data_IF_214981297033
#
_entry.id   IF_214981297033
#
_cell.length_a   1.000
_cell.length_b   1.000
_cell.length_c   1.000
_cell.angle_alpha   90.00
_cell.angle_beta   90.00
_cell.angle_gamma   90.00
#
_symmetry.space_group_name_H-M   'P 1'
#
loop_
_entity.id
_entity.type
_entity.pdbx_description
1 polymer ?
#
# COMPACT_ATOMS: atom_id res chain seq x y z
N UNK A 1 -33.64 48.43 67.76
CA UNK A 1 -34.07 49.03 66.83
C UNK A 1 -34.26 47.40 65.77
N UNK A 2 -35.12 46.53 65.91
CA UNK A 2 -35.26 44.98 64.61
C UNK A 2 -34.61 45.87 63.21
N UNK A 3 -34.23 44.89 62.91
CA UNK A 3 -33.21 45.23 61.30
C UNK A 3 -34.09 44.22 60.50
N UNK A 4 -34.89 44.69 59.33
CA UNK A 4 -35.86 44.71 58.81
C UNK A 4 -35.18 43.30 58.30
N UNK A 5 -36.28 42.27 57.93
CA UNK A 5 -35.66 41.40 57.30
C UNK A 5 -35.22 41.37 55.64
N UNK A 6 -34.43 41.41 55.11
CA UNK A 6 -33.58 41.25 54.24
C UNK A 6 -34.25 40.98 52.85
N UNK A 7 -35.06 41.87 52.17
CA UNK A 7 -36.33 40.77 51.11
C UNK A 7 -34.80 39.73 50.48
N UNK A 8 -36.19 38.78 49.85
CA UNK A 8 -35.02 37.51 48.68
C UNK A 8 -34.07 38.28 48.21
N UNK A 9 -32.91 38.06 48.37
CA UNK A 9 -32.09 38.17 47.40
C UNK A 9 -32.24 37.62 45.84
N UNK A 10 -32.36 38.83 45.30
CA UNK A 10 -32.56 38.01 43.56
C UNK A 10 -31.45 37.37 43.20
N UNK A 11 -31.10 35.77 42.99
CA UNK A 11 -30.23 35.57 42.31
C UNK A 11 -29.27 35.81 41.76
N UNK A 12 -28.03 36.01 41.42
CA UNK A 12 -27.38 36.10 40.57
C UNK A 12 -27.24 35.60 39.01
N UNK A 13 -26.93 36.23 37.69
CA UNK A 13 -27.36 35.68 36.62
C UNK A 13 -26.05 34.93 36.67
N UNK A 14 -26.59 33.21 36.16
CA UNK A 14 -25.71 31.94 35.64
C UNK A 14 -25.48 32.36 33.93
N UNK A 15 -23.88 32.43 33.76
CA UNK A 15 -23.90 32.20 32.34
C UNK A 15 -22.51 31.07 31.93
N UNK A 16 -22.87 30.36 30.89
CA UNK A 16 -22.39 28.90 30.33
C UNK A 16 -22.48 29.03 28.94
N UNK A 17 -21.37 28.53 27.83
CA UNK A 17 -21.65 28.11 26.72
C UNK A 17 -22.80 27.55 26.53
N UNK A 18 -23.15 26.94 25.07
CA UNK A 18 -24.25 26.05 25.08
C UNK A 18 -23.90 24.30 25.14
N UNK A 19 -24.01 24.23 26.44
CA UNK A 19 -23.64 22.44 26.73
C UNK A 19 -24.92 21.40 26.28
N UNK A 20 -25.99 21.95 25.53
CA UNK A 20 -27.07 21.20 25.12
C UNK A 20 -27.07 21.03 23.89
N UNK A 21 -26.51 21.52 23.02
CA UNK A 21 -26.11 21.70 21.83
C UNK A 21 -24.81 20.52 21.30
N UNK A 22 -24.91 18.86 20.90
CA UNK A 22 -23.83 18.11 20.23
C UNK A 22 -22.83 18.80 19.08
N UNK A 23 -23.31 19.52 18.62
CA UNK A 23 -22.82 20.11 16.96
C UNK A 23 -22.64 18.82 16.20
N UNK A 24 -23.19 17.92 16.11
CA UNK A 24 -22.80 16.49 15.78
C UNK A 24 -24.08 16.20 14.69
N UNK A 25 -23.24 15.56 13.67
CA UNK A 25 -24.27 14.96 12.59
C UNK A 25 -24.18 13.62 12.50
N UNK A 26 -25.21 13.04 12.73
CA UNK A 26 -25.30 11.37 12.38
C UNK A 26 -26.14 11.16 11.13
N UNK A 27 -27.06 11.98 10.86
CA UNK A 27 -26.95 11.73 9.36
C UNK A 27 -25.74 11.41 8.31
N UNK A 28 -24.78 12.02 8.69
CA UNK A 28 -23.89 12.07 7.86
C UNK A 28 -23.23 10.34 7.66
N UNK A 29 -23.09 10.09 9.33
CA UNK A 29 -22.48 8.99 9.71
C UNK A 29 -22.80 7.52 8.92
N UNK A 30 -24.42 7.65 8.97
CA UNK A 30 -25.38 6.32 8.58
C UNK A 30 -25.39 6.58 6.83
N UNK A 31 -25.03 7.91 5.91
CA UNK A 31 -24.39 7.79 4.92
C UNK A 31 -23.24 7.10 4.61
N UNK A 32 -22.43 7.23 5.49
CA UNK A 32 -20.98 6.31 5.38
C UNK A 32 -21.24 5.23 5.34
N UNK A 33 -21.89 4.76 6.88
CA UNK A 33 -22.31 3.16 7.16
C UNK A 33 -22.65 2.99 6.03
N UNK A 34 -23.32 3.16 5.09
CA UNK A 34 -24.71 2.36 3.77
C UNK A 34 -23.21 2.54 2.47
N UNK A 35 -22.63 3.67 2.68
CA UNK A 35 -21.47 3.08 2.05
C UNK A 35 -20.43 2.63 2.33
N UNK A 36 -19.97 2.18 2.93
CA UNK A 36 -19.29 0.49 3.75
C UNK A 36 -19.59 -0.55 3.61
N UNK A 37 -21.45 -0.86 3.82
CA UNK A 37 -22.32 -1.74 3.23
C UNK A 37 -22.08 -1.67 1.53
N UNK A 38 -22.23 -0.88 1.30
CA UNK A 38 -22.09 -1.34 -0.23
C UNK A 38 -20.36 -1.77 -0.80
N UNK A 39 -19.52 -1.44 0.07
CA UNK A 39 -18.43 -1.58 -0.25
C UNK A 39 -17.98 -3.50 0.17
N UNK A 40 -18.89 -3.80 1.27
CA UNK A 40 -18.59 -5.31 1.41
C UNK A 40 -19.58 -5.96 0.17
N UNK A 41 -20.66 -5.36 -0.08
CA UNK A 41 -21.71 -5.76 -1.14
C UNK A 41 -21.10 -6.54 -2.55
N UNK A 42 -19.87 -5.23 -2.74
CA UNK A 42 -19.01 -5.35 -3.57
C UNK A 42 -18.21 -6.22 -4.15
N UNK A 43 -17.56 -6.38 -2.65
CA UNK A 43 -16.21 -7.77 -2.31
C UNK A 43 -16.45 -9.43 -2.25
N UNK A 44 -17.95 -9.38 -1.77
CA UNK A 44 -18.24 -10.83 -1.63
C UNK A 44 -19.29 -10.68 -2.84
N UNK A 45 -19.51 -9.69 -3.86
CA UNK A 45 -19.76 -10.19 -5.26
C UNK A 45 -18.62 -10.52 -5.90
N UNK A 46 -17.28 -10.14 -5.71
CA UNK A 46 -16.05 -10.30 -6.24
C UNK A 46 -15.47 -11.70 -6.76
N UNK A 47 -15.50 -12.37 -4.86
CA UNK A 47 -15.53 -13.30 -4.47
C UNK A 47 -16.02 -14.51 -4.91
N UNK A 48 -17.36 -14.34 -5.03
CA UNK A 48 -18.12 -14.99 -5.81
C UNK A 48 -18.03 -15.21 -7.23
N UNK A 49 -17.87 -14.46 -7.51
CA UNK A 49 -16.96 -14.30 -8.97
C UNK A 49 -16.05 -15.22 -9.78
N UNK A 50 -14.86 -14.83 -8.66
CA UNK A 50 -13.81 -15.81 -8.70
C UNK A 50 -13.90 -17.13 -8.73
N UNK A 51 -14.43 -17.28 -7.55
CA UNK A 51 -15.43 -18.75 -7.18
C UNK A 51 -16.13 -19.85 -8.24
N UNK A 52 -16.88 -19.06 -8.78
CA UNK A 52 -17.55 -19.27 -9.63
C UNK A 52 -16.86 -19.58 -11.40
N UNK A 53 -15.84 -18.39 -11.57
CA UNK A 53 -15.26 -18.66 -12.55
C UNK A 53 -13.97 -19.75 -12.63
N UNK A 54 -13.09 -20.16 -11.62
CA UNK A 54 -12.67 -21.20 -10.83
C UNK A 54 -12.94 -22.22 -10.94
N UNK A 55 -14.46 -22.76 -10.64
CA UNK A 55 -15.15 -23.52 -10.47
C UNK A 55 -15.28 -24.68 -12.01
N UNK A 56 -15.17 -23.61 -13.17
CA UNK A 56 -15.47 -24.13 -14.41
C UNK A 56 -14.05 -24.15 -14.66
N UNK A 57 -13.41 -23.88 -14.31
CA UNK A 57 -12.18 -24.25 -14.97
C UNK A 57 -11.34 -25.50 -14.17
N UNK A 58 -12.17 -25.75 -13.15
CA UNK A 58 -11.28 -27.92 -12.26
C UNK A 58 -12.54 -28.47 -12.76
N UNK A 59 -13.69 -28.02 -12.73
CA UNK A 59 -15.03 -28.98 -12.73
C UNK A 59 -15.21 -29.40 -14.35
N UNK A 60 -15.08 -28.45 -15.49
CA UNK A 60 -15.58 -28.83 -16.74
C UNK A 60 -14.26 -28.86 -17.60
N UNK A 61 -13.45 -28.26 -17.47
CA UNK A 61 -11.84 -28.44 -18.31
C UNK A 61 -10.84 -29.35 -17.71
N UNK A 62 -11.28 -30.16 -16.66
CA UNK A 62 -10.18 -30.80 -15.77
C UNK A 62 -8.64 -30.87 -15.70
N UNK A 63 -8.79 -29.14 -15.34
CA UNK A 63 -7.39 -29.11 -15.25
C UNK A 63 -6.67 -29.33 -14.01
N UNK A 64 -5.39 -29.86 -14.28
CA UNK A 64 -4.81 -30.78 -13.19
C UNK A 64 -2.95 -30.47 -13.22
N UNK A 65 -2.50 -30.70 -11.77
CA UNK A 65 -1.07 -30.85 -11.94
C UNK A 65 -0.75 -29.69 -10.96
N UNK A 66 0.81 -29.64 -11.43
CA UNK A 66 1.21 -28.55 -10.09
C UNK A 66 1.29 -27.39 -10.64
N UNK A 67 1.09 -27.21 -11.26
CA UNK A 67 -0.06 -25.34 -11.69
C UNK A 67 -1.36 -25.04 -11.43
N UNK A 68 -1.96 -25.89 -11.39
CA UNK A 68 -3.53 -25.71 -10.96
C UNK A 68 -3.35 -26.07 -9.55
N UNK A 69 -2.57 -26.74 -9.05
CA UNK A 69 -3.15 -26.75 -7.57
C UNK A 69 -2.24 -25.25 -7.03
N UNK A 70 -1.02 -25.00 -7.62
CA UNK A 70 -0.49 -23.02 -7.29
C UNK A 70 -1.55 -22.28 -7.17
N UNK A 71 -2.13 -22.12 -8.40
CA UNK A 71 -3.28 -21.55 -9.23
C UNK A 71 -4.86 -21.55 -7.61
N UNK A 72 -5.11 -22.52 -7.29
CA UNK A 72 -6.34 -23.06 -6.53
C UNK A 72 -5.84 -22.43 -4.88
N UNK A 73 -4.82 -23.13 -4.55
CA UNK A 73 -3.97 -22.65 -3.07
C UNK A 73 -3.79 -20.40 -3.23
N UNK A 74 -3.72 -19.82 -4.81
CA UNK A 74 -3.80 -18.85 -4.58
C UNK A 74 -4.80 -18.14 -3.99
N UNK A 75 -6.17 -18.41 -5.32
CA UNK A 75 -7.73 -18.20 -5.44
C UNK A 75 -7.76 -18.81 -4.01
N UNK A 76 -7.62 -19.78 -3.00
CA UNK A 76 -8.38 -19.37 -1.98
C UNK A 76 -7.55 -18.30 -1.04
N UNK A 77 -6.45 -18.39 -0.95
CA UNK A 77 -5.58 -16.84 -0.04
C UNK A 77 -6.30 -15.74 -0.30
N UNK A 78 -6.77 -15.59 -1.98
CA UNK A 78 -7.86 -14.27 -2.50
C UNK A 78 -8.75 -13.83 -1.95
N UNK A 79 -9.43 -15.32 -2.06
CA UNK A 79 -10.98 -15.11 -1.45
C UNK A 79 -11.14 -15.17 -0.31
N UNK A 80 -10.53 -15.47 0.77
CA UNK A 80 -10.20 -15.21 2.35
C UNK A 80 -9.93 -14.10 2.65
N UNK A 81 -8.92 -13.30 1.52
CA UNK A 81 -8.66 -12.08 2.09
C UNK A 81 -9.63 -10.91 1.82
N UNK A 82 -10.44 -11.34 0.72
CA UNK A 82 -11.78 -10.63 0.10
C UNK A 82 -13.10 -10.65 1.10
N UNK A 83 -13.32 -12.21 1.54
CA UNK A 83 -14.10 -11.83 2.80
C UNK A 83 -13.69 -11.54 3.66
N UNK A 84 -12.47 -11.11 4.14
CA UNK A 84 -12.01 -10.63 5.48
C UNK A 84 -11.80 -9.31 5.50
N UNK A 85 -11.52 -8.72 3.95
CA UNK A 85 -11.62 -6.93 3.62
C UNK A 85 -13.49 -7.06 4.06
N UNK A 86 -14.55 -7.58 3.57
CA UNK A 86 -16.13 -7.51 3.21
C UNK A 86 -16.51 -7.35 4.90
N UNK A 87 -15.85 -8.50 5.79
CA UNK A 87 -16.00 -8.71 7.44
C UNK A 87 -15.52 -7.41 7.69
N UNK A 88 -14.38 -6.53 7.47
CA UNK A 88 -13.45 -5.14 8.19
C UNK A 88 -14.60 -4.16 7.67
N UNK A 89 -15.12 -4.25 6.39
CA UNK A 89 -15.99 -2.98 6.01
C UNK A 89 -17.45 -3.02 6.58
N UNK A 90 -17.97 -4.29 6.50
CA UNK A 90 -19.07 -4.30 7.83
C UNK A 90 -18.82 -3.84 9.00
N UNK A 91 -17.75 -3.78 10.00
CA UNK A 91 -17.49 -3.69 11.35
C UNK A 91 -17.48 -1.99 10.84
N UNK A 92 -16.59 -1.35 9.73
CA UNK A 92 -16.92 -0.04 9.94
C UNK A 92 -18.14 0.49 10.17
N UNK A 93 -18.70 0.03 9.01
CA UNK A 93 -20.14 0.48 9.18
C UNK A 93 -20.85 0.11 10.30
N UNK A 94 -20.93 -0.90 11.33
CA UNK A 94 -21.53 -1.13 12.39
C UNK A 94 -20.81 0.32 13.73
N UNK A 95 -19.50 0.55 13.50
CA UNK A 95 -19.39 1.72 14.29
C UNK A 95 -19.58 3.01 14.11
N UNK A 96 -19.84 2.98 13.01
CA UNK A 96 -20.69 4.49 12.06
C UNK A 96 -22.06 4.28 12.73
N UNK A 97 -22.94 3.12 12.24
CA UNK A 97 -24.39 3.04 12.71
C UNK A 97 -24.80 3.27 14.31
N UNK A 98 -23.60 2.65 15.31
CA UNK A 98 -23.62 2.83 16.44
C UNK A 98 -23.26 4.17 16.99
N UNK A 99 -22.75 4.69 16.34
CA UNK A 99 -21.87 5.95 17.02
C UNK A 99 -23.09 7.32 16.80
N UNK A 100 -23.59 7.11 14.98
CA UNK A 100 -25.03 7.98 15.35
C UNK A 100 -25.96 7.53 15.75
N UNK A 101 -26.36 6.46 16.31
CA UNK A 101 -27.36 5.75 17.54
C UNK A 101 -26.82 6.55 18.86
N UNK A 102 -25.95 6.62 18.97
CA UNK A 102 -25.47 7.20 20.47
C UNK A 102 -25.38 8.86 20.65
N UNK A 103 -25.00 9.49 19.60
CA UNK A 103 -25.09 10.79 19.40
C UNK A 103 -26.85 11.52 19.25
N UNK A 104 -27.83 10.47 18.68
CA UNK A 104 -28.97 11.16 18.66
C UNK A 104 -29.99 10.77 20.05
N UNK A 105 -29.43 9.50 20.73
CA UNK A 105 -29.76 9.34 22.15
C UNK A 105 -29.94 10.50 22.93
N UNK A 106 -28.13 10.45 23.34
CA UNK A 106 -27.47 11.92 24.22
C UNK A 106 -27.92 13.19 23.59
N UNK A 107 -28.23 13.42 22.42
CA UNK A 107 -28.94 14.84 22.23
C UNK A 107 -30.19 14.92 22.57
N UNK A 108 -31.08 13.95 22.52
CA UNK A 108 -32.51 13.86 23.29
C UNK A 108 -32.27 14.18 24.42
N UNK A 109 -31.51 13.27 25.11
CA UNK A 109 -31.37 13.49 26.68
C UNK A 109 -30.78 14.87 27.32
N UNK A 110 -29.81 15.70 26.26
CA UNK A 110 -29.66 16.88 26.44
C UNK A 110 -30.70 18.36 25.81
N UNK A 111 -31.61 18.01 25.07
CA UNK A 111 -32.96 18.33 24.95
C UNK A 111 -33.94 18.07 25.97
N UNK A 112 -34.28 16.97 26.50
CA UNK A 112 -34.77 16.93 27.72
C UNK A 112 -33.91 17.90 29.41
N UNK A 113 -33.09 17.86 29.63
CA UNK A 113 -32.03 18.85 30.24
C UNK A 113 -32.97 20.38 29.72
N UNK A 114 -32.38 20.13 28.23
CA UNK A 114 -32.61 21.83 28.28
C UNK A 114 -34.45 22.31 28.32
N UNK A 115 -35.10 21.09 28.32
CA UNK A 115 -36.66 21.59 28.48
C UNK A 115 -37.08 21.79 29.56
N UNK A 116 -36.37 21.62 30.61
CA UNK A 116 -36.57 21.57 32.32
C UNK A 116 -36.47 23.10 32.11
N UNK A 117 -35.85 23.75 31.36
CA UNK A 117 -35.62 25.11 31.84
C UNK A 117 -36.11 26.47 31.31
N UNK A 118 -37.41 25.66 30.48
CA UNK A 118 -38.47 26.46 29.59
C UNK A 118 -38.60 27.89 30.22
N UNK A 119 -38.86 27.76 31.71
CA UNK A 119 -39.90 28.67 33.10
C UNK A 119 -38.41 29.75 33.21
N UNK A 120 -37.27 29.27 32.65
CA UNK A 120 -36.23 30.34 33.76
C UNK A 120 -36.10 31.60 32.27
N UNK A 121 -36.01 32.73 32.60
CA UNK A 121 -35.56 33.70 31.36
C UNK A 121 -33.89 33.73 31.56
N UNK A 122 -34.07 33.38 30.04
CA UNK A 122 -32.49 33.31 29.22
C UNK A 122 -32.47 34.15 28.30
N UNK A 123 -31.23 34.73 27.65
CA UNK A 123 -30.46 35.74 26.62
C UNK A 123 -29.26 34.96 26.12
N UNK A 124 -29.51 35.04 24.96
CA UNK A 124 -28.03 34.89 24.34
C UNK A 124 -27.26 36.14 23.56
N UNK A 125 -25.84 35.59 24.31
CA UNK A 125 -25.15 36.75 23.83
C UNK A 125 -24.21 36.46 22.69
N UNK A 126 -22.93 37.14 22.49
CA UNK A 126 -22.07 36.54 21.13
C UNK A 126 -21.77 35.90 21.52
N UNK A 127 -20.76 34.88 20.72
CA UNK A 127 -20.26 33.63 20.72
C UNK A 127 -21.29 32.54 21.21
N UNK A 128 -22.35 32.51 20.91
CA UNK A 128 -23.10 31.40 21.84
C UNK A 128 -23.07 30.97 23.11
N UNK A 129 -22.61 32.39 23.56
CA UNK A 129 -23.18 32.01 25.33
C UNK A 129 -24.37 32.29 25.64
N UNK A 130 -24.71 31.62 26.65
CA UNK A 130 -26.39 31.74 27.24
C UNK A 130 -26.16 31.95 28.57
N UNK A 131 -26.99 33.21 29.10
CA UNK A 131 -27.10 33.10 30.39
C UNK A 131 -28.35 33.52 30.78
N UNK A 132 -28.84 32.88 31.81
CA UNK A 132 -30.10 32.48 32.87
C UNK A 132 -30.01 33.18 33.69
N UNK A 133 -31.04 34.17 33.99
CA UNK A 133 -31.42 35.08 35.00
C UNK A 133 -32.54 34.50 35.97
N UNK A 134 -32.32 33.69 36.98
CA UNK A 134 -33.34 32.78 37.71
C UNK A 134 -34.18 33.89 38.72
N UNK A 135 -35.35 33.77 38.65
CA UNK A 135 -36.06 34.71 39.72
C UNK A 135 -35.73 34.29 41.34
N UNK A 136 -35.57 33.13 41.79
CA UNK A 136 -35.48 32.63 43.04
C UNK A 136 -33.86 31.48 43.11
N UNK A 137 -33.92 31.17 43.96
CA UNK A 137 -33.29 30.32 44.15
C UNK A 137 -33.31 28.86 44.29
N UNK A 138 -34.76 28.18 43.77
CA UNK A 138 -35.28 26.94 42.99
C UNK A 138 -34.45 27.07 42.11
N UNK A 139 -35.25 28.41 40.91
CA UNK A 139 -34.43 28.67 39.41
C UNK A 139 -32.78 28.25 39.48
N UNK A 140 -32.48 29.11 40.30
CA UNK A 140 -30.30 28.89 40.02
C UNK A 140 -30.10 27.49 40.31
N UNK A 141 -30.73 26.49 41.32
CA UNK A 141 -30.26 25.21 41.68
C UNK A 141 -31.11 24.44 40.70
N UNK A 142 -31.89 24.92 39.63
CA UNK A 142 -32.43 24.28 38.78
C UNK A 142 -31.49 24.27 37.66
N UNK A 143 -31.19 25.52 37.14
CA UNK A 143 -30.34 25.90 35.85
C UNK A 143 -28.62 25.11 36.40
N UNK A 144 -28.29 25.40 37.76
CA UNK A 144 -27.10 24.97 37.86
C UNK A 144 -26.87 23.18 38.11
N UNK A 145 -27.96 22.61 38.23
CA UNK A 145 -28.17 20.99 38.25
C UNK A 145 -28.10 20.24 36.73
N UNK A 146 -29.06 21.59 35.69
CA UNK A 146 -29.17 21.44 34.51
C UNK A 146 -27.88 20.82 33.55
N UNK A 147 -27.41 22.22 33.81
CA UNK A 147 -26.16 22.56 33.27
C UNK A 147 -24.88 21.40 33.54
N UNK A 148 -24.88 20.69 35.33
CA UNK A 148 -24.11 19.74 35.44
C UNK A 148 -24.44 18.18 34.72
N UNK A 149 -25.74 18.31 35.02
CA UNK A 149 -26.27 16.99 34.02
C UNK A 149 -26.05 16.68 32.43
N UNK A 150 -26.01 18.11 32.02
CA UNK A 150 -25.25 18.69 30.31
C UNK A 150 -23.84 18.19 30.45
N UNK A 151 -23.07 18.60 31.17
CA UNK A 151 -21.71 18.13 31.34
C UNK A 151 -21.67 17.00 31.30
N UNK A 152 -22.43 16.27 32.20
CA UNK A 152 -21.77 14.57 32.67
C UNK A 152 -22.48 13.81 30.99
N UNK A 153 -23.78 14.06 30.49
CA UNK A 153 -24.08 13.52 29.64
C UNK A 153 -22.93 13.60 28.40
N UNK A 154 -22.44 14.77 28.14
CA UNK A 154 -21.03 15.01 27.20
C UNK A 154 -19.86 14.41 27.42
N UNK A 155 -19.81 14.34 28.81
CA UNK A 155 -18.53 13.69 29.11
C UNK A 155 -18.58 12.31 28.60
N UNK A 156 -19.63 11.27 28.95
CA UNK A 156 -20.13 9.97 28.27
C UNK A 156 -20.37 9.64 27.14
N UNK A 157 -20.65 10.60 26.19
CA UNK A 157 -20.57 10.90 24.81
C UNK A 157 -18.82 10.92 24.45
N UNK A 158 -18.27 11.89 25.12
CA UNK A 158 -16.52 12.02 25.09
C UNK A 158 -16.02 10.51 25.16
N UNK A 159 -16.46 9.89 26.26
CA UNK A 159 -15.89 8.69 25.98
C UNK A 159 -16.32 7.30 25.35
N UNK A 160 -17.56 6.80 24.92
CA UNK A 160 -18.16 6.44 23.83
C UNK A 160 -17.00 6.65 22.57
N UNK A 161 -16.98 8.40 22.14
CA UNK A 161 -16.09 8.61 20.49
C UNK A 161 -15.31 8.25 20.57
N UNK A 162 -14.07 8.38 21.81
CA UNK A 162 -12.81 7.90 22.00
C UNK A 162 -12.74 6.48 21.88
N UNK A 163 -13.57 5.54 22.79
CA UNK A 163 -13.73 4.30 22.22
C UNK A 163 -13.70 3.88 20.82
N UNK A 164 -14.78 4.72 19.93
CA UNK A 164 -15.08 4.38 18.36
C UNK A 164 -14.19 4.77 17.38
N UNK A 165 -13.17 5.78 18.09
CA UNK A 165 -11.98 6.37 17.51
C UNK A 165 -11.40 5.03 17.32
N UNK A 166 -10.45 4.46 18.53
CA UNK A 166 -9.82 3.37 18.40
C UNK A 166 -10.29 1.90 17.65
N UNK A 167 -12.05 1.69 17.69
CA UNK A 167 -12.47 0.67 16.76
C UNK A 167 -12.03 1.27 14.96
N UNK A 168 -12.33 2.52 14.72
CA UNK A 168 -12.03 3.53 13.40
C UNK A 168 -10.14 2.66 12.40
N UNK A 169 -9.53 3.24 14.10
CA UNK A 169 -7.94 2.87 13.98
C UNK A 169 -7.83 1.45 13.67
N UNK A 170 -8.35 0.51 14.84
CA UNK A 170 -7.96 -0.95 13.98
C UNK A 170 -8.54 -1.41 12.64
N UNK A 171 -9.74 -0.99 12.37
CA UNK A 171 -9.97 -1.28 10.81
C UNK A 171 -9.13 -0.96 9.58
N UNK A 172 -8.80 0.53 10.07
CA UNK A 172 -7.85 1.08 9.26
C UNK A 172 -6.67 0.72 9.41
N UNK A 173 -6.03 -0.09 10.07
CA UNK A 173 -4.66 -0.73 10.03
C UNK A 173 -4.88 -2.41 9.35
N UNK A 174 -5.64 -3.00 9.47
CA UNK A 174 -6.36 -4.11 8.94
C UNK A 174 -6.62 -4.10 7.35
N UNK A 175 -7.28 -2.62 7.12
CA UNK A 175 -7.69 -2.71 6.05
C UNK A 175 -6.33 -2.07 4.91
N UNK A 176 -5.46 -1.49 5.58
CA UNK A 176 -4.15 -1.30 4.94
C UNK A 176 -3.28 -2.45 5.16
N UNK A 177 -3.15 -3.05 6.05
CA UNK A 177 -2.42 -4.51 5.69
C UNK A 177 -2.89 -5.10 4.50
N UNK A 178 -4.36 -5.74 4.46
CA UNK A 178 -5.01 -6.33 2.73
C UNK A 178 -4.02 -5.50 1.84
N UNK A 179 -4.58 -4.13 1.70
CA UNK A 179 -3.85 -3.55 0.35
C UNK A 179 -2.84 -3.27 -0.15
N UNK A 180 -1.80 -3.10 1.46
CA UNK A 180 -0.08 -3.57 0.94
C UNK A 180 -0.17 -4.99 0.20
N UNK A 181 -0.51 -5.87 1.07
CA UNK A 181 -0.31 -7.27 0.45
C UNK A 181 -0.55 -7.68 -1.00
N UNK A 182 -1.43 -7.11 -1.24
CA UNK A 182 -2.44 -7.02 -2.67
C UNK A 182 -2.25 -5.77 -3.83
N UNK A 183 -1.07 -4.89 -2.93
CA UNK A 183 -0.44 -3.82 -3.84
C UNK A 183 0.63 -4.38 -5.08
N UNK A 184 0.13 -3.76 -6.61
CA UNK A 184 0.63 -4.17 -7.61
C UNK A 184 2.03 -3.95 -7.70
N UNK A 185 3.21 -4.78 -7.78
CA UNK A 185 4.19 -4.67 -7.86
C UNK A 185 4.76 -4.47 -9.26
N UNK A 186 5.67 -3.78 -9.68
CA UNK A 186 6.41 -3.72 -10.75
C UNK A 186 8.00 -4.36 -10.89
N UNK A 187 8.04 -5.80 -12.04
CA UNK A 187 9.49 -5.29 -12.35
C UNK A 187 10.03 -5.26 -13.43
N UNK A 188 10.84 -4.26 -13.48
CA UNK A 188 11.85 -3.44 -14.65
C UNK A 188 12.79 -4.48 -14.98
N UNK A 189 12.34 -5.06 -16.44
CA UNK A 189 13.51 -5.93 -17.20
C UNK A 189 13.98 -4.48 -18.09
N UNK A 190 15.78 -5.45 -18.14
CA UNK A 190 16.81 -4.50 -18.65
C UNK A 190 17.05 -5.49 -20.07
N UNK A 191 17.05 -5.42 -21.37
CA UNK A 191 17.74 -6.63 -22.11
C UNK A 191 19.09 -5.61 -22.54
N UNK A 192 20.12 -6.06 -22.77
CA UNK A 192 21.12 -5.43 -22.83
C UNK A 192 21.66 -6.34 -24.23
N UNK A 193 22.08 -6.28 -25.50
CA UNK A 193 22.99 -6.41 -26.10
C UNK A 193 24.71 -6.07 -25.94
N UNK A 194 25.40 -7.02 -25.42
CA UNK A 194 26.44 -6.20 -24.67
C UNK A 194 27.75 -6.50 -25.90
N UNK A 195 27.53 -7.09 -26.79
CA UNK A 195 28.71 -6.90 -27.46
C UNK A 195 30.03 -6.91 -27.66
N UNK A 196 30.24 -7.97 -26.03
CA UNK A 196 31.86 -8.18 -26.05
C UNK A 196 32.59 -9.30 -26.75
N UNK A 197 31.67 -10.02 -28.46
CA UNK A 197 32.58 -10.87 -28.87
C UNK A 197 32.69 -10.58 -30.47
N UNK A 198 32.14 -8.95 -30.41
CA UNK A 198 31.85 -8.60 -31.72
C UNK A 198 33.79 -7.73 -32.33
N UNK A 199 34.12 -8.56 -33.15
CA UNK A 199 35.47 -8.13 -33.78
C UNK A 199 36.57 -9.20 -33.02
N UNK A 200 36.93 -9.48 -31.80
CA UNK A 200 37.71 -10.30 -31.05
C UNK A 200 38.32 -10.60 -32.04
N UNK A 201 39.48 -10.87 -32.33
CA UNK A 201 40.75 -11.78 -32.91
C UNK A 201 42.13 -11.53 -32.05
N UNK A 202 43.30 -12.10 -32.15
CA UNK A 202 44.73 -11.93 -31.53
C UNK A 202 44.83 -10.55 -32.15
N UNK A 203 45.06 -9.85 -31.11
CA UNK A 203 45.83 -8.44 -31.23
C UNK A 203 44.33 -7.10 -31.78
N UNK A 204 42.86 -7.79 -32.04
CA UNK A 204 41.60 -7.01 -32.24
C UNK A 204 41.02 -7.09 -30.78
N UNK A 205 40.68 -6.07 -29.98
CA UNK A 205 39.70 -5.94 -29.34
C UNK A 205 38.20 -5.29 -29.29
N UNK A 206 38.37 -5.38 -30.63
CA UNK A 206 36.78 -4.63 -30.90
C UNK A 206 35.44 -4.99 -30.01
N UNK A 207 34.75 -4.26 -29.67
CA UNK A 207 33.61 -4.53 -28.72
C UNK A 207 33.91 -4.25 -27.31
N UNK A 208 32.74 -4.45 -26.46
CA UNK A 208 33.09 -4.77 -24.58
C UNK A 208 33.70 -5.41 -24.17
N UNK A 209 34.86 -4.90 -23.42
CA UNK A 209 35.45 -5.75 -22.74
C UNK A 209 35.38 -5.67 -21.41
N UNK A 210 36.35 -6.11 -20.45
CA UNK A 210 36.37 -6.22 -19.12
C UNK A 210 36.33 -5.39 -17.87
N UNK A 211 36.66 -4.34 -18.80
CA UNK A 211 36.98 -2.95 -17.87
C UNK A 211 35.72 -2.07 -18.39
N UNK A 212 35.14 -2.38 -19.06
CA UNK A 212 33.28 -1.67 -19.06
C UNK A 212 32.43 -2.57 -18.41
N UNK A 213 32.65 -2.97 -17.85
CA UNK A 213 31.52 -3.95 -17.21
C UNK A 213 30.70 -3.11 -15.93
N UNK A 214 31.57 -1.99 -15.34
CA UNK A 214 31.34 -0.90 -14.49
C UNK A 214 30.49 -0.46 -14.66
N UNK A 215 30.50 0.19 -16.71
CA UNK A 215 29.30 0.50 -17.13
C UNK A 215 28.32 0.11 -17.64
N UNK A 216 28.57 -1.46 -17.85
CA UNK A 216 27.12 -1.85 -17.71
C UNK A 216 26.10 -2.03 -16.23
N UNK A 217 27.20 -2.33 -15.25
CA UNK A 217 26.65 -2.22 -13.81
C UNK A 217 25.68 -1.17 -13.68
N UNK A 218 26.51 0.15 -14.08
CA UNK A 218 25.73 1.58 -14.27
C UNK A 218 24.65 1.57 -14.72
N UNK A 219 24.64 0.94 -15.66
CA UNK A 219 23.41 1.20 -16.68
C UNK A 219 22.16 0.45 -16.23
N UNK A 220 22.30 -1.04 -16.01
CA UNK A 220 21.42 -1.67 -14.94
C UNK A 220 21.16 -1.31 -13.60
N UNK A 221 22.00 -0.34 -13.18
CA UNK A 221 21.65 0.31 -11.76
C UNK A 221 20.83 1.57 -11.78
N UNK A 222 21.27 2.40 -13.05
CA UNK A 222 20.30 3.79 -13.25
C UNK A 222 19.40 3.27 -13.83
N UNK A 223 18.71 1.93 -14.51
CA UNK A 223 17.54 1.73 -14.78
C UNK A 223 16.27 1.37 -13.87
N UNK A 224 17.16 1.18 -12.69
CA UNK A 224 16.87 0.57 -11.44
C UNK A 224 15.68 -0.85 -11.91
N UNK A 225 16.77 -1.88 -12.65
CA UNK A 225 16.55 -3.01 -12.82
C UNK A 225 16.23 -3.97 -12.11
N UNK A 226 14.96 -4.83 -12.00
CA UNK A 226 14.99 -5.81 -11.00
C UNK A 226 15.85 -7.17 -11.62
N UNK A 227 15.49 -7.08 -13.10
CA UNK A 227 16.17 -7.85 -14.15
C UNK A 227 17.10 -7.54 -15.09
N UNK A 228 18.26 -8.29 -15.68
CA UNK A 228 18.54 -7.93 -16.58
C UNK A 228 18.90 -9.06 -17.63
N UNK A 229 19.22 -8.75 -18.79
CA UNK A 229 19.00 -9.84 -20.00
C UNK A 229 19.85 -9.48 -20.63
N UNK A 230 21.54 -10.04 -20.75
CA UNK A 230 22.47 -9.68 -21.43
C UNK A 230 22.87 -10.73 -22.22
N UNK A 231 23.08 -10.39 -23.70
CA UNK A 231 23.49 -10.81 -25.03
C UNK A 231 24.89 -10.74 -24.86
N UNK A 232 25.39 -11.72 -25.47
CA UNK A 232 26.81 -12.01 -26.08
C UNK A 232 28.18 -11.26 -25.18
N UNK A 233 27.67 -11.75 -24.04
CA UNK A 233 28.55 -11.99 -22.92
C UNK A 233 29.87 -13.23 -22.68
N UNK A 234 30.74 -12.94 -22.12
CA UNK A 234 31.59 -14.23 -21.43
C UNK A 234 31.22 -14.57 -19.71
N UNK A 235 31.22 -15.93 -19.99
CA UNK A 235 31.25 -16.07 -18.53
C UNK A 235 32.11 -15.95 -17.39
N UNK A 236 33.61 -15.53 -17.77
CA UNK A 236 34.21 -15.19 -16.80
C UNK A 236 34.15 -13.72 -16.07
N UNK A 237 33.25 -12.68 -16.56
CA UNK A 237 33.29 -11.38 -16.51
C UNK A 237 32.02 -11.23 -15.05
N UNK A 238 31.06 -12.55 -15.36
CA UNK A 238 29.68 -12.41 -15.28
C UNK A 238 29.82 -12.18 -13.34
N UNK A 239 30.70 -12.77 -12.84
CA UNK A 239 31.17 -12.91 -11.61
C UNK A 239 31.92 -11.74 -10.70
N UNK A 240 32.40 -10.24 -11.77
CA UNK A 240 32.52 -8.94 -11.59
C UNK A 240 31.69 -8.42 -11.53
N UNK A 241 30.76 -8.32 -12.71
CA UNK A 241 29.23 -7.92 -12.61
C UNK A 241 28.60 -8.11 -11.75
N UNK A 242 28.33 -9.11 -11.34
CA UNK A 242 27.18 -9.68 -10.05
C UNK A 242 27.82 -8.79 -9.10
N UNK A 243 29.13 -8.58 -8.49
CA UNK A 243 29.60 -7.69 -7.38
C UNK A 243 29.54 -6.38 -7.80
N UNK A 244 29.88 -5.82 -8.62
CA UNK A 244 29.71 -4.34 -8.96
C UNK A 244 27.95 -4.28 -8.80
N UNK A 245 26.82 -4.92 -9.29
CA UNK A 245 25.88 -4.55 -9.03
C UNK A 245 25.15 -4.82 -7.62
N UNK A 246 25.65 -5.73 -6.88
CA UNK A 246 25.91 -5.75 -5.66
C UNK A 246 26.06 -4.25 -4.76
N UNK A 247 27.73 -4.19 -4.99
CA UNK A 247 27.90 -2.60 -4.25
C UNK A 247 27.54 -1.47 -4.53
N UNK A 248 26.57 -1.42 -5.81
CA UNK A 248 25.82 -0.53 -6.35
C UNK A 248 24.49 -0.35 -5.97
N UNK A 249 23.39 -1.37 -6.09
CA UNK A 249 22.34 -1.50 -5.38
C UNK A 249 22.07 -1.47 -4.36
N UNK A 250 23.17 -2.43 -3.02
CA UNK A 250 23.04 -2.87 -2.11
C UNK A 250 22.41 -3.78 -1.42
N UNK A 251 21.85 -4.54 -3.31
CA UNK A 251 20.78 -5.93 -2.99
C UNK A 251 21.71 -7.25 -3.78
N UNK A 252 20.98 -8.71 -3.30
CA UNK A 252 21.83 -9.59 -3.88
C UNK A 252 21.47 -9.53 -5.40
N UNK A 253 22.22 -10.18 -6.39
CA UNK A 253 21.94 -10.43 -7.81
C UNK A 253 22.52 -11.83 -7.99
N UNK A 254 21.45 -12.91 -8.10
CA UNK A 254 21.41 -13.85 -8.81
C UNK A 254 21.87 -14.49 -10.56
N UNK A 255 23.18 -15.03 -10.72
CA UNK A 255 23.26 -14.59 -12.02
C UNK A 255 23.47 -16.24 -12.97
N UNK A 256 22.51 -16.52 -13.83
CA UNK A 256 22.41 -17.49 -14.69
C UNK A 256 23.09 -17.12 -15.97
N UNK A 257 24.43 -18.02 -16.04
CA UNK A 257 24.31 -18.19 -17.89
C UNK A 257 24.62 -19.36 -18.41
N UNK A 258 24.05 -19.09 -19.64
CA UNK A 258 23.74 -19.99 -20.52
C UNK A 258 24.74 -19.98 -21.79
N UNK A 259 25.88 -20.88 -21.87
CA UNK A 259 26.99 -21.20 -22.75
C UNK A 259 26.30 -21.27 -24.25
N UNK A 260 26.44 -20.59 -25.34
CA UNK A 260 26.11 -20.58 -26.61
C UNK A 260 26.89 -20.96 -27.32
N UNK A 261 28.26 -20.69 -27.35
CA UNK A 261 29.60 -20.95 -28.18
C UNK A 261 30.87 -20.84 -27.28
N UNK A 262 31.98 -20.99 -27.67
CA UNK A 262 33.08 -20.61 -26.95
C UNK A 262 33.93 -19.43 -28.31
N UNK A 263 34.31 -18.48 -27.75
CA UNK A 263 35.04 -17.53 -28.20
C UNK A 263 36.56 -17.18 -27.51
N UNK A 264 37.88 -16.44 -29.02
CA UNK A 264 38.82 -15.62 -28.21
C UNK A 264 38.41 -14.45 -27.37
N UNK A 265 38.57 -13.99 -26.30
CA UNK A 265 38.65 -13.18 -24.94
C UNK A 265 39.96 -12.34 -25.37
N UNK A 266 39.60 -11.04 -26.16
CA UNK A 266 41.28 -10.31 -25.95
C UNK A 266 40.67 -9.57 -24.73
N UNK A 267 42.06 -9.26 -24.43
CA UNK A 267 42.36 -8.31 -23.23
C UNK A 267 43.06 -6.77 -23.77
N UNK A 268 42.71 -5.76 -23.31
CA UNK A 268 43.56 -4.47 -24.04
C UNK A 268 44.17 -4.10 -23.02
N UNK A 269 44.70 -5.12 -21.99
CA UNK A 269 45.47 -5.07 -20.95
C UNK A 269 47.30 -5.94 -21.89
N UNK A 270 47.90 -4.48 -23.01
CA UNK A 270 49.38 -4.84 -23.16
C UNK A 270 50.11 -6.58 -22.51
N UNK A 271 50.63 -7.10 -23.70
CA UNK A 271 49.64 -8.00 -24.68
C UNK A 271 49.87 -9.28 -24.29
N UNK A 272 49.09 -10.01 -24.62
CA UNK A 272 48.58 -11.43 -24.57
C UNK A 272 48.76 -12.33 -22.86
N UNK A 273 48.67 -11.79 -22.32
CA UNK A 273 48.82 -12.37 -20.51
C UNK A 273 47.71 -12.48 -20.23
N UNK A 274 46.70 -11.73 -20.65
CA UNK A 274 45.20 -11.84 -20.23
C UNK A 274 44.33 -12.77 -21.28
N UNK A 275 44.53 -12.59 -22.42
CA UNK A 275 43.72 -13.35 -23.55
C UNK A 275 43.26 -14.85 -23.18
N UNK A 276 42.56 -15.28 -23.06
CA UNK A 276 41.80 -16.27 -23.16
C UNK A 276 41.39 -16.72 -24.39
N UNK A 277 41.73 -18.04 -24.97
CA UNK A 277 41.12 -19.15 -26.29
C UNK A 277 40.51 -19.93 -25.62
N UNK A 278 38.98 -19.71 -26.39
CA UNK A 278 38.09 -20.48 -25.77
C UNK A 278 37.36 -20.17 -24.47
N UNK A 279 37.34 -18.80 -24.51
CA UNK A 279 36.09 -18.57 -23.39
C UNK A 279 35.03 -18.78 -23.72
N UNK A 280 34.11 -19.24 -22.79
CA UNK A 280 32.31 -19.35 -22.70
C UNK A 280 31.75 -18.24 -23.10
N UNK A 281 31.00 -18.18 -24.28
CA UNK A 281 30.36 -16.95 -25.03
C UNK A 281 28.67 -17.27 -25.13
N UNK A 282 28.45 -16.58 -24.40
CA UNK A 282 26.75 -16.77 -24.44
C UNK A 282 25.60 -15.57 -24.02
N UNK A 283 24.42 -15.94 -23.37
CA UNK A 283 23.89 -14.78 -22.83
C UNK A 283 24.00 -14.78 -21.21
N UNK A 284 23.68 -14.13 -20.26
CA UNK A 284 23.27 -14.14 -18.89
C UNK A 284 21.72 -13.46 -18.35
N UNK A 285 21.62 -13.95 -17.37
CA UNK A 285 20.29 -13.54 -16.90
C UNK A 285 19.92 -13.19 -15.61
N UNK A 286 20.25 -11.63 -15.00
CA UNK A 286 20.64 -11.45 -13.79
C UNK A 286 19.81 -10.75 -12.81
N UNK A 287 19.14 -11.27 -11.50
CA UNK A 287 18.11 -11.38 -10.96
C UNK A 287 18.55 -10.52 -10.14
N UNK A 288 17.97 -9.49 -9.16
CA UNK A 288 18.07 -8.84 -8.33
C UNK A 288 16.70 -9.20 -7.03
N UNK A 289 17.57 -9.98 -5.99
CA UNK A 289 16.92 -10.00 -4.77
C UNK A 289 16.22 -9.06 -4.07
N UNK A 290 15.52 -8.57 -3.84
CA UNK A 290 14.64 -7.62 -3.37
C UNK A 290 13.21 -7.03 -2.93
N UNK A 291 12.77 -6.01 -2.96
CA UNK A 291 11.70 -5.47 -2.37
C UNK A 291 10.29 -6.49 -3.54
N UNK A 292 10.98 -7.33 -4.27
CA UNK A 292 10.02 -7.63 -5.72
C UNK A 292 10.19 -9.05 -6.00
N UNK A 293 11.39 -9.54 -5.61
CA UNK A 293 11.82 -10.79 -6.37
C UNK A 293 12.40 -11.13 -4.71
N UNK A 294 11.99 -12.40 -4.30
CA UNK A 294 12.33 -13.16 -2.99
C UNK A 294 13.96 -14.35 -3.79
N UNK A 295 14.55 -14.34 -3.34
CA UNK A 295 15.85 -15.83 -3.35
C UNK A 295 15.16 -16.85 -3.59
N UNK A 296 15.29 -17.16 -4.94
CA UNK A 296 14.60 -19.28 -5.36
C UNK A 296 15.92 -20.10 -4.68
N UNK A 297 15.99 -19.96 -3.32
CA UNK A 297 17.05 -20.97 -2.77
C UNK A 297 17.03 -22.41 -3.69
N UNK A 298 17.71 -22.21 -4.86
CA UNK A 298 17.93 -23.33 -5.64
C UNK A 298 16.59 -23.51 -6.92
N UNK A 299 17.62 -23.64 -7.99
CA UNK A 299 16.72 -23.93 -9.19
C UNK A 299 16.12 -23.08 -10.45
N UNK A 300 16.41 -22.88 -11.43
CA UNK A 300 16.50 -23.05 -12.73
C UNK A 300 14.70 -22.20 -13.01
N UNK A 301 14.24 -21.58 -11.87
CA UNK A 301 13.05 -20.27 -11.95
C UNK A 301 13.25 -19.63 -11.08
N UNK A 302 12.89 -18.35 -11.59
CA UNK A 302 12.95 -17.16 -10.70
C UNK A 302 11.42 -17.28 -9.77
N UNK A 303 11.67 -17.35 -8.72
CA UNK A 303 10.06 -16.63 -7.76
C UNK A 303 10.26 -15.53 -7.61
N UNK A 304 8.88 -14.97 -8.23
CA UNK A 304 8.55 -13.85 -7.87
C UNK A 304 8.25 -13.59 -6.28
N UNK A 305 8.04 -12.06 -5.78
CA UNK A 305 7.34 -12.17 -4.57
C UNK A 305 6.08 -12.26 -4.57
N UNK A 306 5.37 -11.97 -5.66
CA UNK A 306 3.80 -12.00 -5.38
C UNK A 306 3.60 -13.25 -5.99
N UNK A 307 2.79 -14.59 -5.33
CA UNK A 307 1.92 -15.35 -5.63
C UNK A 307 1.19 -15.10 -6.63
N UNK A 308 1.26 -16.17 -7.67
CA UNK A 308 0.76 -16.25 -9.11
C UNK A 308 1.09 -14.99 -9.78
N UNK A 309 1.82 -14.04 -10.29
CA UNK A 309 2.11 -12.76 -10.66
C UNK A 309 2.16 -13.53 -12.26
N UNK A 310 2.22 -12.36 -13.10
CA UNK A 310 2.36 -12.51 -14.62
C UNK A 310 2.99 -11.94 -15.14
N UNK A 311 4.26 -11.89 -16.04
CA UNK A 311 5.32 -11.31 -16.81
C UNK A 311 4.07 -10.92 -17.85
N UNK A 312 3.67 -9.94 -17.97
CA UNK A 312 3.25 -9.64 -19.82
C UNK A 312 4.71 -8.44 -20.36
N UNK A 313 5.52 -9.28 -21.38
CA UNK A 313 6.72 -8.79 -21.58
C UNK A 313 6.48 -7.83 -23.00
N UNK A 314 6.81 -6.38 -23.11
CA UNK A 314 6.57 -5.50 -23.88
C UNK A 314 6.71 -6.50 -25.29
N UNK A 315 5.81 -6.66 -26.23
CA UNK A 315 6.29 -7.42 -27.30
C UNK A 315 7.35 -6.78 -27.89
N UNK A 316 9.09 -7.55 -28.80
CA UNK A 316 10.24 -6.97 -29.07
C UNK A 316 9.94 -6.00 -29.87
N UNK A 317 9.74 -4.60 -29.33
CA UNK A 317 10.49 -3.69 -29.99
C UNK A 317 11.49 -3.19 -30.05
N UNK A 318 12.15 -3.44 -31.37
CA UNK A 318 13.50 -2.75 -31.43
C UNK A 318 13.36 -1.29 -30.97
N UNK A 319 14.12 -1.12 -29.52
CA UNK A 319 13.76 0.21 -29.18
C UNK A 319 14.26 1.29 -29.91
N UNK A 320 13.37 2.22 -29.68
CA UNK A 320 14.49 3.29 -30.06
C UNK A 320 15.45 3.32 -28.79
N UNK A 321 16.71 2.68 -29.92
CA UNK A 321 18.34 2.93 -29.07
C UNK A 321 18.19 3.91 -27.93
N UNK A 322 18.62 3.91 -26.78
CA UNK A 322 19.00 4.46 -26.32
C UNK A 322 20.28 5.32 -27.02
N UNK A 323 20.36 6.30 -27.14
CA UNK A 323 21.43 7.32 -27.94
C UNK A 323 22.56 7.41 -27.10
N UNK A 324 22.71 7.10 -25.86
CA UNK A 324 23.95 7.04 -25.05
C UNK A 324 24.41 5.85 -24.65
N UNK A 325 23.99 5.00 -25.50
CA UNK A 325 24.94 3.26 -25.89
C UNK A 325 25.03 2.91 -27.15
N UNK A 326 24.48 3.59 -27.64
CA UNK A 326 24.27 3.53 -29.25
C UNK A 326 26.42 4.11 -29.48
N UNK A 327 27.20 3.79 -29.25
CA UNK A 327 28.47 3.91 -29.78
C UNK A 327 29.08 3.75 -30.79
N UNK A 328 28.68 2.99 -31.85
CA UNK A 328 29.17 2.57 -32.70
C UNK A 328 29.59 0.72 -32.87
N UNK A 329 29.84 0.63 -31.51
CA UNK A 329 30.41 -0.78 -31.08
C UNK A 329 29.13 -2.32 -31.49
N UNK A 330 28.01 -1.88 -32.06
CA UNK A 330 27.02 -2.45 -31.56
C UNK A 330 26.31 -2.95 -30.08
N UNK A 331 26.62 -2.01 -29.18
CA UNK A 331 25.65 -1.76 -28.20
C UNK A 331 24.52 -1.29 -28.49
N UNK A 332 23.20 -2.10 -27.84
CA UNK A 332 21.77 -1.73 -27.51
C UNK A 332 21.65 -2.25 -26.26
N UNK A 333 20.25 -1.26 -25.80
CA UNK A 333 19.74 -1.17 -24.81
C UNK A 333 18.16 -1.01 -25.09
N UNK A 334 17.48 -1.72 -24.29
CA UNK A 334 16.23 -1.87 -24.56
C UNK A 334 15.48 -2.08 -22.80
N UNK A 335 14.52 -1.37 -22.53
CA UNK A 335 13.86 -1.17 -21.07
C UNK A 335 12.60 -1.30 -21.36
N UNK A 336 12.39 -2.57 -20.37
CA UNK A 336 10.76 -2.80 -20.15
C UNK A 336 10.36 -2.88 -18.92
N UNK A 337 9.34 -1.59 -18.88
CA UNK A 337 8.52 -2.45 -16.89
C UNK A 337 7.61 -3.01 -17.02
N UNK A 338 7.12 -3.57 -16.16
CA UNK A 338 6.21 -5.03 -15.76
C UNK A 338 5.49 -4.81 -14.87
N UNK A 339 4.48 -3.93 -15.25
CA UNK A 339 3.36 -4.20 -13.93
C UNK A 339 3.00 -5.48 -13.55
N UNK A 340 3.44 -5.96 -12.63
CA UNK A 340 3.04 -7.66 -11.66
C UNK A 340 1.64 -6.94 -10.75
N UNK A 341 0.58 -7.44 -11.59
CA UNK A 341 -0.56 -7.58 -10.38
C UNK A 341 -0.23 -9.04 -9.78
N UNK A 342 -0.50 -8.51 -8.83
CA UNK A 342 -0.73 -9.76 -7.66
C UNK A 342 -2.20 -10.24 -8.28
N UNK A 343 -2.01 -11.77 -9.32
CA UNK A 343 -3.36 -12.66 -9.87
C UNK A 343 -4.39 -12.43 -9.73
#
# INVERSE_FOLDING_TARGET
>A
MAEAPEGPQTPQPISTTDVWDLKADPDLLDTLATAWRKVKSKASSAEGKVNSAAHTVFSEEHWTGDTATSFNDYRKKLTQDVELFASHAEGVANVLTLTASTLRVQQGLLDTEREKLNGVPSSSGADGQLTFRPRDSGQATLVSGAISAAREIRGRVNEVLDERREDLEFYKEQLDAIAEQWRPRSVRLVNLNIGQGAGNAPGDSGGTDSDELDDIAQVIADENADIATLQEVFEVDMGSLERELEERTGDEWDVTFGEASSKYQASDDWPILGDRPFSPFGNAVLVREGDVIQASGDTENVKLDVDGGSITLPGNRPGEGNAEIEDGEGRSAAVAEVEIQPR
#
